data_IF_989390558683
#
_entry.id   IF_989390558683
#
_cell.length_a   1.000
_cell.length_b   1.000
_cell.length_c   1.000
_cell.angle_alpha   90.00
_cell.angle_beta   90.00
_cell.angle_gamma   90.00
#
_symmetry.space_group_name_H-M   'P 1'
#
loop_
_entity.id
_entity.type
_entity.pdbx_description
1 polymer ?
#
# COMPACT_ATOMS: atom_id res chain seq x y z
N UNK A 1 0.47 29.08 1.55
CA UNK A 1 -1.17 29.30 1.73
C UNK A 1 -2.46 28.17 1.38
N UNK A 2 -2.15 27.68 0.38
CA UNK A 2 -3.14 26.39 0.15
C UNK A 2 -2.76 24.95 0.37
N UNK A 3 -1.93 24.40 1.23
CA UNK A 3 -1.47 23.67 1.78
C UNK A 3 -2.13 23.06 2.78
N UNK A 4 -2.47 24.06 3.33
CA UNK A 4 -3.21 24.16 5.10
C UNK A 4 -4.75 23.49 4.68
N UNK A 5 -5.43 23.92 3.58
CA UNK A 5 -7.01 23.76 3.37
C UNK A 5 -7.23 22.24 3.59
N UNK A 6 -6.39 21.47 3.47
CA UNK A 6 -7.15 20.20 3.37
C UNK A 6 -6.46 19.61 4.69
N UNK A 7 -5.80 20.30 5.53
CA UNK A 7 -5.55 19.75 6.65
C UNK A 7 -7.19 20.18 7.76
N UNK A 8 -7.49 21.47 7.52
CA UNK A 8 -8.77 22.52 8.01
C UNK A 8 -9.86 21.53 7.50
N UNK A 9 -9.94 20.60 6.53
CA UNK A 9 -11.35 19.44 6.23
C UNK A 9 -11.37 18.56 6.74
N UNK A 10 -9.76 18.07 6.91
CA UNK A 10 -9.62 16.57 8.14
C UNK A 10 -9.82 16.83 9.73
N UNK A 11 -9.35 18.41 10.11
CA UNK A 11 -10.06 18.55 11.48
C UNK A 11 -11.33 18.54 11.92
N UNK A 12 -11.94 19.00 10.83
CA UNK A 12 -13.33 19.08 11.03
C UNK A 12 -14.05 17.97 11.02
N UNK A 13 -14.24 16.91 10.68
CA UNK A 13 -14.75 15.85 10.13
C UNK A 13 -13.99 14.69 11.51
N UNK A 14 -14.56 14.26 12.13
CA UNK A 14 -14.91 13.20 13.14
C UNK A 14 -14.31 12.00 12.52
N UNK A 15 -14.86 11.53 11.68
CA UNK A 15 -14.94 10.25 10.71
C UNK A 15 -13.76 10.06 9.95
N UNK A 16 -13.27 11.27 9.23
CA UNK A 16 -11.41 11.31 8.49
C UNK A 16 -10.90 10.82 9.72
N UNK A 17 -11.05 11.73 11.05
CA UNK A 17 -9.94 11.84 11.87
C UNK A 17 -9.88 10.31 12.50
N UNK A 18 -11.42 9.17 12.16
CA UNK A 18 -11.21 7.83 12.58
C UNK A 18 -10.63 6.79 11.87
N UNK A 19 -10.64 7.13 10.20
CA UNK A 19 -10.04 6.39 9.13
C UNK A 19 -8.49 6.92 8.81
N UNK A 20 -8.30 7.88 9.20
CA UNK A 20 -6.52 8.29 9.21
C UNK A 20 -6.02 7.41 10.03
N UNK A 21 -6.74 7.51 11.60
CA UNK A 21 -5.91 6.81 12.65
C UNK A 21 -6.12 5.56 12.56
N UNK A 22 -6.78 4.96 11.63
CA UNK A 22 -7.37 3.27 10.81
C UNK A 22 -6.03 3.27 10.57
N UNK A 23 -5.89 3.96 9.07
CA UNK A 23 -4.67 3.74 7.93
C UNK A 23 -3.75 3.20 8.68
N UNK A 24 -2.89 4.65 9.42
CA UNK A 24 -1.61 4.43 10.24
C UNK A 24 -1.42 3.36 11.41
N UNK A 25 -2.78 2.84 11.83
CA UNK A 25 -2.75 1.70 12.44
C UNK A 25 -2.31 0.49 11.85
N UNK A 26 -3.09 0.85 10.70
CA UNK A 26 -2.57 -0.02 9.45
C UNK A 26 -1.27 -0.78 8.71
N UNK A 27 -0.48 0.59 8.60
CA UNK A 27 0.99 0.40 7.95
C UNK A 27 1.98 -0.30 8.19
N UNK A 28 1.95 -0.59 10.07
CA UNK A 28 2.99 -1.44 10.56
C UNK A 28 2.78 -2.48 10.44
N UNK A 29 1.70 -3.18 9.88
CA UNK A 29 1.25 -4.62 9.55
C UNK A 29 1.53 -4.43 7.70
N UNK A 30 1.53 -3.48 6.85
CA UNK A 30 1.58 -3.88 5.96
C UNK A 30 3.33 -3.67 5.57
N UNK A 31 3.83 -2.79 6.20
CA UNK A 31 5.68 -2.73 6.61
C UNK A 31 6.13 -4.29 6.31
N UNK A 32 6.10 -4.77 6.30
CA UNK A 32 6.73 -6.29 6.52
C UNK A 32 6.35 -6.83 4.54
N UNK A 33 5.69 -6.57 4.08
CA UNK A 33 5.13 -6.63 2.44
C UNK A 33 6.01 -5.55 1.72
N UNK A 34 6.08 -4.27 2.43
CA UNK A 34 6.65 -3.43 2.12
C UNK A 34 8.11 -3.26 1.97
N UNK A 35 8.75 -4.02 3.31
CA UNK A 35 10.28 -4.56 3.27
C UNK A 35 10.59 -5.68 2.02
N UNK A 36 9.46 -6.44 1.87
CA UNK A 36 9.64 -7.05 0.90
C UNK A 36 9.87 -7.10 -0.19
N UNK A 37 9.58 -6.30 -0.78
CA UNK A 37 9.30 -5.28 -1.88
C UNK A 37 10.22 -4.38 -2.20
N UNK A 38 11.14 -4.29 -1.13
CA UNK A 38 12.08 -3.32 -1.20
C UNK A 38 13.29 -4.32 -1.32
N UNK A 39 13.42 -5.95 -0.63
CA UNK A 39 14.43 -6.62 -1.04
C UNK A 39 14.23 -7.14 -2.20
N UNK A 40 12.93 -7.18 -2.63
CA UNK A 40 13.45 -8.00 -4.29
C UNK A 40 13.77 -6.76 -5.31
N UNK A 41 13.34 -4.98 -5.00
CA UNK A 41 14.20 -4.42 -5.89
C UNK A 41 15.23 -3.80 -5.77
N UNK A 42 15.73 -4.64 -4.12
CA UNK A 42 17.46 -4.00 -4.23
C UNK A 42 18.08 -5.50 -4.90
N UNK A 43 17.50 -6.26 -4.32
CA UNK A 43 18.37 -8.00 -4.86
C UNK A 43 18.47 -7.85 -6.81
N UNK A 44 17.73 -7.38 -7.36
CA UNK A 44 17.35 -7.52 -8.88
C UNK A 44 18.01 -6.33 -9.54
N UNK A 45 18.36 -5.40 -8.35
CA UNK A 45 19.22 -4.22 -8.74
C UNK A 45 20.59 -4.28 -9.26
N UNK A 46 20.61 -5.22 -8.05
CA UNK A 46 22.58 -5.71 -7.69
C UNK A 46 22.93 -6.56 -8.72
N UNK A 47 21.71 -7.68 -8.80
CA UNK A 47 22.11 -8.58 -10.14
C UNK A 47 21.74 -7.63 -11.46
N UNK A 48 21.17 -6.75 -11.42
CA UNK A 48 20.75 -5.90 -12.62
C UNK A 48 22.16 -5.50 -13.42
N UNK A 49 22.91 -4.68 -12.39
CA UNK A 49 24.31 -3.92 -12.39
C UNK A 49 24.95 -4.70 -12.46
N UNK A 50 25.63 -6.46 -11.88
CA UNK A 50 26.05 -6.98 -11.97
C UNK A 50 26.34 -7.65 -13.99
N UNK A 51 24.76 -7.88 -14.49
CA UNK A 51 24.91 -8.37 -15.54
C UNK A 51 24.82 -7.18 -16.44
N UNK A 52 24.66 -5.81 -16.40
CA UNK A 52 24.92 -5.25 -17.32
C UNK A 52 25.36 -3.95 -17.29
N UNK A 53 26.44 -3.79 -16.01
CA UNK A 53 27.23 -2.53 -16.06
C UNK A 53 28.50 -2.91 -16.42
N UNK A 54 28.71 -4.44 -16.79
CA UNK A 54 29.93 -4.90 -16.53
C UNK A 54 30.08 -5.47 -18.24
N UNK A 55 29.35 -5.34 -19.24
CA UNK A 55 29.22 -5.63 -20.89
C UNK A 55 29.53 -4.23 -21.29
N UNK A 56 31.04 -3.94 -20.71
CA UNK A 56 31.47 -2.89 -21.54
C UNK A 56 32.43 -2.80 -22.65
N UNK A 57 31.90 -3.48 -23.34
CA UNK A 57 32.95 -3.84 -24.47
C UNK A 57 32.56 -3.50 -25.53
N UNK A 58 33.15 -2.64 -26.35
CA UNK A 58 33.49 -1.88 -27.80
C UNK A 58 32.03 -0.81 -28.15
N UNK A 59 30.85 -1.19 -27.83
CA UNK A 59 30.11 -0.62 -29.11
C UNK A 59 28.84 0.05 -27.85
N UNK A 60 29.03 1.60 -27.12
CA UNK A 60 28.36 1.91 -26.86
C UNK A 60 26.86 3.10 -27.70
N UNK A 61 25.68 1.43 -27.51
CA UNK A 61 24.73 2.04 -27.80
C UNK A 61 24.42 3.10 -26.98
N UNK A 62 24.12 4.75 -27.04
CA UNK A 62 23.57 5.50 -25.86
C UNK A 62 22.70 5.85 -25.64
N UNK A 63 21.62 4.72 -25.68
CA UNK A 63 20.36 4.27 -24.34
C UNK A 63 20.92 3.77 -23.75
N UNK A 64 21.61 2.07 -23.52
CA UNK A 64 21.85 1.53 -22.45
C UNK A 64 22.58 1.64 -21.45
N UNK A 65 22.98 3.08 -21.53
CA UNK A 65 24.11 3.96 -20.56
C UNK A 65 22.64 4.63 -19.41
N UNK A 66 21.78 4.74 -20.18
CA UNK A 66 20.78 5.51 -19.00
C UNK A 66 19.86 4.46 -18.36
N UNK A 67 19.81 3.51 -18.45
CA UNK A 67 19.07 3.00 -17.68
C UNK A 67 19.76 2.00 -16.02
N UNK A 68 20.65 1.43 -16.71
CA UNK A 68 21.49 0.84 -15.46
C UNK A 68 23.14 1.27 -15.05
N UNK A 69 23.82 2.36 -15.35
CA UNK A 69 24.56 2.65 -14.86
C UNK A 69 25.26 3.46 -13.53
N UNK A 70 24.07 4.03 -12.88
CA UNK A 70 24.30 3.84 -11.56
C UNK A 70 23.64 3.30 -10.56
N UNK A 71 23.31 3.20 -9.22
CA UNK A 71 22.33 2.67 -8.17
C UNK A 71 21.35 3.25 -8.67
N UNK A 72 20.99 4.44 -8.45
CA UNK A 72 19.70 5.28 -8.03
C UNK A 72 18.99 4.89 -9.70
N UNK A 73 19.87 5.08 -10.96
CA UNK A 73 19.45 4.80 -12.08
C UNK A 73 18.38 3.84 -12.40
N UNK A 74 19.44 2.08 -11.79
CA UNK A 74 18.84 0.83 -12.13
C UNK A 74 17.66 0.69 -11.22
N UNK A 75 17.88 1.48 -9.96
CA UNK A 75 16.88 1.26 -8.51
C UNK A 75 15.39 1.83 -9.64
N UNK A 76 15.61 3.21 -10.38
CA UNK A 76 14.02 3.70 -10.95
C UNK A 76 13.85 3.34 -11.83
N UNK A 77 14.86 2.65 -12.48
CA UNK A 77 14.63 1.86 -14.04
C UNK A 77 13.67 0.12 -13.62
N UNK A 78 13.79 -0.20 -12.76
CA UNK A 78 13.29 -1.53 -11.93
C UNK A 78 12.24 -1.14 -10.90
N UNK A 79 11.91 0.33 -10.25
CA UNK A 79 10.83 0.64 -10.29
C UNK A 79 9.90 1.17 -10.74
N UNK A 80 9.87 1.88 -12.21
CA UNK A 80 9.29 1.78 -13.03
C UNK A 80 8.68 0.40 -13.55
N UNK A 81 9.69 -0.28 -13.89
CA UNK A 81 9.21 -1.30 -14.57
C UNK A 81 8.51 -2.31 -13.57
N UNK A 82 8.25 -2.10 -12.34
CA UNK A 82 7.51 -3.04 -11.38
C UNK A 82 6.30 -2.66 -11.35
N UNK A 83 5.97 -1.40 -11.89
CA UNK A 83 5.19 -0.36 -12.36
C UNK A 83 4.73 -0.95 -14.09
N UNK A 84 4.90 -1.68 -14.54
CA UNK A 84 5.45 -1.88 -16.04
C UNK A 84 5.45 -0.71 -16.86
N UNK A 85 5.43 0.55 -16.37
CA UNK A 85 4.92 1.83 -17.24
C UNK A 85 6.53 2.20 -18.54
N UNK A 86 7.66 0.57 -18.45
CA UNK A 86 8.42 1.39 -19.27
C UNK A 86 8.96 -0.34 -20.02
N UNK A 87 7.60 -1.08 -19.76
CA UNK A 87 8.13 -2.06 -20.48
C UNK A 87 7.37 -2.09 -21.96
N UNK A 88 8.52 -2.99 -22.96
CA UNK A 88 9.39 -3.44 -23.42
C UNK A 88 10.69 -2.11 -23.23
N UNK A 89 10.61 -0.90 -23.49
CA UNK A 89 11.23 -0.04 -23.79
C UNK A 89 12.89 -0.42 -23.03
N UNK A 90 12.82 -0.87 -21.76
CA UNK A 90 13.62 -0.72 -20.84
C UNK A 90 14.71 -2.50 -21.14
N UNK A 91 14.04 -3.36 -21.73
CA UNK A 91 14.27 -4.62 -22.07
C UNK A 91 14.82 -4.85 -23.65
N UNK A 92 14.50 -3.58 -24.71
CA UNK A 92 14.61 -4.16 -25.98
C UNK A 92 16.59 -3.61 -26.05
N UNK A 93 17.14 -2.86 -24.79
CA UNK A 93 18.53 -3.11 -25.62
C UNK A 93 19.55 -4.29 -24.97
N UNK A 94 18.52 -5.10 -23.78
CA UNK A 94 19.24 -5.96 -23.05
C UNK A 94 19.16 -6.95 -24.41
N UNK A 95 17.91 -6.98 -25.01
CA UNK A 95 17.21 -8.03 -25.72
C UNK A 95 18.37 -8.32 -27.07
N UNK A 96 18.21 -7.01 -27.81
CA UNK A 96 19.09 -6.96 -28.84
C UNK A 96 20.35 -7.53 -28.94
N UNK A 97 21.38 -7.17 -27.80
CA UNK A 97 22.56 -8.25 -27.19
C UNK A 97 22.53 -9.44 -27.20
N UNK A 98 21.33 -10.09 -26.44
CA UNK A 98 21.15 -11.55 -26.39
C UNK A 98 19.85 -11.92 -25.68
N UNK A 99 19.13 -12.59 -26.84
CA UNK A 99 17.66 -13.15 -26.38
C UNK A 99 17.93 -13.56 -24.53
N UNK A 100 19.17 -14.50 -24.06
CA UNK A 100 18.65 -14.58 -22.87
C UNK A 100 18.53 -13.48 -22.15
N UNK A 101 18.69 -12.49 -22.19
CA UNK A 101 18.55 -11.51 -21.30
C UNK A 101 17.26 -11.24 -20.77
N UNK A 102 16.16 -11.37 -21.62
CA UNK A 102 15.07 -11.68 -21.24
C UNK A 102 14.49 -12.15 -19.97
N UNK A 103 15.10 -13.28 -19.95
CA UNK A 103 14.63 -14.13 -18.63
C UNK A 103 14.91 -13.71 -17.80
N UNK A 104 15.85 -12.47 -17.12
CA UNK A 104 15.93 -11.75 -16.32
C UNK A 104 14.54 -11.00 -15.73
N UNK A 105 14.29 -10.05 -16.71
CA UNK A 105 12.69 -9.36 -17.01
C UNK A 105 11.67 -9.52 -16.76
N UNK A 106 11.19 -11.11 -17.20
CA UNK A 106 10.11 -11.94 -17.02
C UNK A 106 10.59 -12.71 -15.75
N UNK A 107 11.56 -12.65 -15.65
CA UNK A 107 11.46 -13.51 -13.82
C UNK A 107 10.96 -11.84 -12.62
N UNK A 108 11.49 -11.02 -13.20
CA UNK A 108 11.44 -9.63 -12.20
C UNK A 108 9.86 -9.54 -12.39
N UNK A 109 9.42 -9.20 -13.79
CA UNK A 109 7.82 -9.20 -13.09
C UNK A 109 6.90 -10.02 -13.01
N UNK A 110 7.38 -11.61 -13.02
CA UNK A 110 6.50 -12.59 -12.43
C UNK A 110 6.59 -12.57 -11.28
N UNK A 111 7.84 -12.00 -10.35
CA UNK A 111 7.56 -12.43 -9.16
C UNK A 111 7.37 -11.02 -8.12
N UNK A 112 7.75 -9.69 -9.07
CA UNK A 112 7.31 -8.47 -8.87
C UNK A 112 6.14 -8.31 -8.67
N UNK A 113 5.12 -8.50 -9.84
CA UNK A 113 4.15 -8.02 -10.56
C UNK A 113 2.83 -8.99 -9.95
N UNK A 114 3.21 -9.89 -10.36
CA UNK A 114 1.95 -11.63 -9.91
C UNK A 114 1.79 -11.44 -8.81
N UNK A 115 3.04 -12.00 -7.69
CA UNK A 115 3.42 -12.21 -6.72
C UNK A 115 3.12 -11.33 -5.64
N UNK A 116 4.46 -10.52 -5.80
CA UNK A 116 4.16 -9.01 -4.42
C UNK A 116 3.02 -8.41 -4.53
N UNK A 117 2.83 -7.91 -5.71
CA UNK A 117 1.48 -7.34 -5.79
C UNK A 117 0.12 -7.34 -5.74
N UNK A 118 -0.05 -8.46 -6.01
CA UNK A 118 -1.54 -9.49 -5.47
C UNK A 118 -1.22 -9.74 -4.20
N UNK A 119 -0.08 -10.10 -3.21
CA UNK A 119 0.02 -10.46 -2.09
C UNK A 119 -0.41 -9.30 -1.71
N UNK A 120 0.50 -8.37 -1.18
CA UNK A 120 0.08 -6.82 -1.19
C UNK A 120 -1.32 -6.43 -1.18
N UNK A 121 -1.78 -6.59 -2.51
CA UNK A 121 -3.52 -6.29 -2.24
C UNK A 121 -4.49 -7.24 -1.84
N UNK A 122 -3.73 -8.48 -1.51
CA UNK A 122 -4.16 -9.89 -0.25
C UNK A 122 -4.28 -8.63 1.03
N UNK A 123 -3.06 -8.80 0.91
CA UNK A 123 -3.12 -8.12 2.79
C UNK A 123 -3.53 -6.75 2.98
N UNK A 124 -3.77 -5.74 1.99
CA UNK A 124 -4.83 -4.34 2.32
C UNK A 124 -5.91 -4.68 2.28
N UNK A 125 -6.61 -5.67 1.69
CA UNK A 125 -7.92 -6.25 1.89
C UNK A 125 -8.52 -6.89 3.24
N UNK A 126 -7.12 -8.25 3.59
CA UNK A 126 -7.58 -8.60 4.63
C UNK A 126 -7.56 -7.63 6.15
N UNK A 127 -6.65 -6.65 5.68
CA UNK A 127 -6.67 -5.42 6.71
C UNK A 127 -7.56 -4.29 6.75
N UNK A 128 -8.43 -4.28 6.05
CA UNK A 128 -9.41 -3.24 5.41
C UNK A 128 -10.92 -3.71 6.12
N UNK A 129 -11.04 -5.43 5.47
CA UNK A 129 -11.60 -6.11 5.85
C UNK A 129 -12.22 -6.02 7.73
N UNK A 130 -10.84 -6.32 8.29
CA UNK A 130 -11.15 -6.12 9.92
C UNK A 130 -11.01 -5.04 10.31
N UNK A 131 -10.86 -3.81 10.24
CA UNK A 131 -11.46 -2.69 10.44
C UNK A 131 -12.84 -2.12 9.88
N UNK A 132 -13.32 -3.05 8.97
CA UNK A 132 -14.97 -2.82 9.09
C UNK A 132 -15.61 -3.42 9.89
N UNK A 133 -15.18 -4.50 10.36
CA UNK A 133 -15.74 -5.59 10.97
C UNK A 133 -15.99 -4.61 12.00
N UNK A 134 -14.68 -4.24 12.85
CA UNK A 134 -14.72 -3.62 13.86
C UNK A 134 -15.61 -2.15 14.16
N UNK A 135 -15.87 -1.82 12.68
CA UNK A 135 -16.15 -0.22 12.84
C UNK A 135 -17.98 -0.44 12.82
N UNK A 136 -18.11 -1.45 12.15
CA UNK A 136 -19.96 -2.39 12.40
C UNK A 136 -19.76 -2.73 14.02
N UNK A 137 -19.16 -2.88 14.32
CA UNK A 137 -19.26 -3.60 15.54
C UNK A 137 -19.46 -2.60 17.00
N UNK A 138 -18.77 -1.63 16.84
CA UNK A 138 -18.73 -0.15 17.20
C UNK A 138 -20.03 0.33 17.13
N UNK A 139 -20.52 0.68 16.10
CA UNK A 139 -21.93 1.18 15.60
C UNK A 139 -23.28 0.48 15.91
N UNK A 140 -23.10 -1.06 16.26
CA UNK A 140 -24.12 -1.54 16.47
C UNK A 140 -23.94 -1.86 18.13
N UNK A 141 -22.79 -1.79 19.27
CA UNK A 141 -22.50 -1.67 20.51
C UNK A 141 -23.18 0.01 20.74
N UNK A 142 -22.90 1.27 20.27
CA UNK A 142 -23.42 2.18 20.44
C UNK A 142 -24.81 2.41 20.25
N UNK A 143 -25.48 1.79 19.00
CA UNK A 143 -26.97 1.71 18.95
C UNK A 143 -27.87 1.02 19.81
N UNK A 144 -27.10 0.05 20.74
CA UNK A 144 -27.41 -0.82 21.59
C UNK A 144 -27.65 -0.41 22.92
N UNK A 145 -26.46 0.60 23.38
CA UNK A 145 -26.11 1.03 24.38
C UNK A 145 -27.29 2.32 24.59
N UNK A 146 -27.46 3.02 23.62
CA UNK A 146 -28.24 4.44 23.37
C UNK A 146 -29.83 3.91 23.58
N UNK A 147 -30.19 2.48 23.41
CA UNK A 147 -31.58 2.09 23.27
C UNK A 147 -31.89 1.66 24.77
N UNK A 148 -31.23 1.15 24.97
CA UNK A 148 -30.70 0.67 26.38
C UNK A 148 -31.38 1.80 27.38
N UNK A 149 -30.07 3.34 27.38
CA UNK A 149 -30.28 4.09 28.06
C UNK A 149 -31.53 4.85 28.04
N UNK A 150 -32.26 4.78 26.97
CA UNK A 150 -33.50 5.72 26.57
C UNK A 150 -34.80 4.63 27.19
N UNK A 151 -33.95 3.28 27.43
CA UNK A 151 -35.03 2.76 27.64
C UNK A 151 -35.40 2.83 29.52
N UNK A 152 -34.18 2.68 29.81
CA UNK A 152 -33.85 3.03 31.86
C UNK A 152 -34.23 4.51 32.30
N UNK A 153 -34.08 5.55 31.62
CA UNK A 153 -34.30 6.89 31.85
C UNK A 153 -36.65 6.22 31.44
N UNK A 154 -36.82 5.86 30.94
CA UNK A 154 -38.37 5.94 30.12
C UNK A 154 -39.03 4.89 31.50
N UNK A 155 -38.63 3.96 31.94
CA UNK A 155 -39.01 3.18 32.52
C UNK A 155 -39.35 3.40 34.17
N UNK A 156 -37.82 4.47 34.98
CA UNK A 156 -37.74 4.99 35.75
C UNK A 156 -38.87 6.16 36.15
N UNK A 157 -39.33 6.92 34.83
CA UNK A 157 -40.37 7.84 34.87
C UNK A 157 -41.57 7.05 35.18
N UNK A 158 -41.80 6.42 34.34
CA UNK A 158 -43.26 5.39 34.81
C UNK A 158 -43.13 5.09 36.12
N UNK A 159 -42.76 4.58 36.82
CA UNK A 159 -42.76 4.67 38.02
C UNK A 159 -42.22 5.33 39.45
N UNK A 160 -41.93 6.47 38.95
CA UNK A 160 -41.75 7.60 39.61
C UNK A 160 -43.73 8.58 40.56
N UNK A 161 -44.67 8.44 39.20
CA UNK A 161 -46.20 9.09 39.83
C UNK A 161 -46.97 7.39 40.40
N UNK A 162 -46.06 6.70 40.83
CA UNK A 162 -46.98 5.77 41.57
C UNK A 162 -46.68 5.50 42.73
N UNK A 163 -45.48 6.28 43.62
CA UNK A 163 -45.26 6.51 44.78
C UNK A 163 -45.78 7.64 45.47
N UNK A 164 -46.31 8.57 44.21
CA UNK A 164 -46.59 9.78 45.09
C UNK A 164 -47.80 9.78 45.77
N UNK A 165 -48.95 8.75 45.60
CA UNK A 165 -50.23 8.77 46.30
C UNK A 165 -50.19 8.16 47.52
N UNK A 166 -49.51 7.61 48.39
CA UNK A 166 -49.36 7.03 49.56
C UNK A 166 -49.00 8.27 50.30
#
# INVERSE_FOLDING_TARGET
>A
RRILRPFFLLQNSSMMKKTLKSINSTLPEMASVVLLLAVHLSLFTMFAMLLFARTKDGQQDKEWVGYFRNLPDSLTSLLVLLTTANNPDVMIPAYSKNRAYSIFFILFTVLGNLFLMNLLTAIIYNQFRGYLLKSVQSSLFRRRLGIRAAFEVLSSLREAPANAQQ
#
